data_IF_498810038564
#
_entry.id   IF_498810038564
#
_cell.length_a   1.000
_cell.length_b   1.000
_cell.length_c   1.000
_cell.angle_alpha   90.00
_cell.angle_beta   90.00
_cell.angle_gamma   90.00
#
_symmetry.space_group_name_H-M   'P 1'
#
loop_
_entity.id
_entity.type
_entity.pdbx_description
1 polymer ?
#
# COMPACT_ATOMS: atom_id res chain seq x y z
N UNK A 1 -1.76 2.11 -22.06
CA UNK A 1 -2.12 0.89 -20.96
C UNK A 1 -2.36 1.10 -19.68
N UNK A 2 -3.58 1.35 -18.82
CA UNK A 2 -2.89 1.70 -17.03
C UNK A 2 -1.94 0.57 -16.88
N UNK A 3 -1.14 1.03 -15.61
CA UNK A 3 -0.94 -0.09 -14.97
C UNK A 3 -1.92 -1.23 -13.89
N UNK A 4 -2.10 -2.27 -13.73
CA UNK A 4 -2.93 -3.21 -13.25
C UNK A 4 -2.19 -4.37 -12.45
N UNK A 5 -2.41 -4.65 -11.34
CA UNK A 5 -1.57 -5.90 -10.37
C UNK A 5 -3.04 -6.81 -10.17
N UNK A 6 -3.02 -7.99 -9.63
CA UNK A 6 -3.47 -9.24 -9.32
C UNK A 6 -3.08 -9.73 -8.38
N UNK A 7 -3.40 -9.67 -7.15
CA UNK A 7 -2.79 -10.70 -6.24
C UNK A 7 -3.76 -11.86 -5.69
N UNK A 8 -2.99 -12.90 -5.31
CA UNK A 8 -3.24 -14.20 -5.27
C UNK A 8 -2.98 -14.74 -4.01
N UNK A 9 -3.93 -15.33 -3.60
CA UNK A 9 -3.88 -16.26 -2.52
C UNK A 9 -4.76 -17.69 -2.07
N UNK A 10 -4.38 -18.65 -1.18
CA UNK A 10 -5.09 -20.01 -1.62
C UNK A 10 -6.44 -19.54 -1.05
N UNK A 11 -7.29 -19.39 -2.31
CA UNK A 11 -8.77 -19.40 -2.63
C UNK A 11 -9.36 -17.89 -2.63
N UNK A 12 -8.43 -16.91 -2.46
CA UNK A 12 -8.34 -15.05 -2.76
C UNK A 12 -7.96 -14.80 -4.04
N UNK A 13 -8.28 -14.14 -4.77
CA UNK A 13 -7.81 -13.36 -6.17
C UNK A 13 -8.63 -12.04 -5.66
N UNK A 14 -7.58 -10.86 -6.02
CA UNK A 14 -8.19 -9.44 -5.66
C UNK A 14 -7.28 -8.31 -7.08
N UNK A 15 -8.03 -8.35 -7.47
CA UNK A 15 -7.27 -7.25 -8.82
C UNK A 15 -7.81 -5.94 -8.59
N UNK A 16 -6.29 -5.14 -8.91
CA UNK A 16 -6.31 -3.61 -8.71
C UNK A 16 -5.83 -2.77 -10.25
N UNK A 17 -7.20 -2.05 -10.63
CA UNK A 17 -6.88 -1.63 -11.84
C UNK A 17 -7.09 0.66 -11.29
N UNK A 18 -6.10 0.95 -12.10
CA UNK A 18 -5.95 2.28 -12.02
C UNK A 18 -6.73 3.20 -13.06
N UNK A 19 -7.78 2.63 -14.12
CA UNK A 19 -8.86 3.23 -14.51
C UNK A 19 -9.57 4.65 -14.25
N UNK A 20 -9.05 5.27 -13.17
CA UNK A 20 -9.97 6.44 -12.58
C UNK A 20 -9.48 7.45 -13.51
N UNK A 21 -10.55 8.90 -13.54
CA UNK A 21 -9.89 9.97 -13.94
C UNK A 21 -8.74 10.68 -13.66
N UNK A 22 -8.26 11.85 -14.30
CA UNK A 22 -6.48 12.08 -13.97
C UNK A 22 -6.46 13.16 -12.66
N UNK A 23 -7.47 13.32 -12.39
CA UNK A 23 -7.92 14.66 -11.55
C UNK A 23 -8.11 13.77 -10.04
N UNK A 24 -8.23 12.70 -9.96
CA UNK A 24 -8.00 11.65 -9.06
C UNK A 24 -6.49 11.11 -8.90
N UNK A 25 -5.65 11.39 -10.27
CA UNK A 25 -4.23 10.96 -9.59
C UNK A 25 -3.47 11.78 -9.03
N UNK A 26 -2.51 11.39 -8.00
CA UNK A 26 -2.02 12.19 -7.37
C UNK A 26 -0.19 11.28 -7.20
N UNK A 27 0.84 12.43 -7.32
CA UNK A 27 2.36 11.75 -7.08
C UNK A 27 2.68 11.65 -5.22
N UNK A 28 1.35 12.61 -4.82
CA UNK A 28 1.37 12.16 -2.89
C UNK A 28 0.55 11.28 -2.64
N UNK A 29 1.17 9.92 -2.35
CA UNK A 29 0.05 8.51 -1.76
C UNK A 29 -0.02 8.90 -0.79
N UNK A 30 -1.61 8.22 -0.22
CA UNK A 30 -1.76 8.30 1.21
C UNK A 30 -1.06 7.20 1.96
N UNK A 31 -0.38 6.49 1.61
CA UNK A 31 0.68 5.63 2.34
C UNK A 31 1.79 5.37 2.19
N UNK A 32 2.63 6.84 1.40
CA UNK A 32 3.46 6.74 1.08
C UNK A 32 4.39 8.11 2.12
N UNK A 33 5.08 8.46 2.58
CA UNK A 33 5.48 9.51 3.61
C UNK A 33 5.75 9.21 5.07
N UNK A 34 6.13 10.20 5.26
CA UNK A 34 6.56 9.93 7.11
C UNK A 34 5.11 10.02 7.97
N UNK A 35 4.51 9.47 8.87
CA UNK A 35 3.84 9.15 9.69
C UNK A 35 3.09 10.19 10.13
N UNK A 36 1.73 10.47 10.55
CA UNK A 36 1.32 11.83 11.15
C UNK A 36 2.19 12.17 12.64
N UNK A 37 2.14 11.18 13.17
CA UNK A 37 3.37 11.66 14.30
C UNK A 37 4.87 12.01 14.13
N UNK A 38 5.36 11.57 13.28
CA UNK A 38 6.53 12.18 12.83
C UNK A 38 6.49 13.85 12.10
N UNK A 39 5.20 13.81 11.59
CA UNK A 39 5.03 15.24 10.92
C UNK A 39 4.57 16.36 11.97
N UNK A 40 3.87 15.68 12.87
CA UNK A 40 3.22 16.73 14.18
C UNK A 40 4.20 17.08 15.21
N UNK A 41 5.89 16.48 15.00
CA UNK A 41 7.08 16.73 16.22
C UNK A 41 8.04 17.80 14.67
N UNK A 42 7.29 18.32 14.09
CA UNK A 42 7.85 19.46 12.99
C UNK A 42 8.58 19.06 11.80
N UNK A 43 9.29 17.65 11.64
CA UNK A 43 9.97 17.07 10.65
C UNK A 43 8.91 17.07 9.18
N UNK A 44 10.11 17.96 8.46
CA UNK A 44 9.27 17.62 6.96
C UNK A 44 10.35 16.66 6.35
N UNK A 45 8.90 16.37 5.26
CA UNK A 45 9.24 15.62 4.22
C UNK A 45 10.23 16.07 3.33
N UNK A 46 11.73 15.83 2.92
CA UNK A 46 12.43 16.45 2.37
C UNK A 46 12.65 15.18 0.83
N UNK A 47 12.29 14.39 1.02
CA UNK A 47 11.71 13.07 -0.03
C UNK A 47 10.49 12.78 -0.80
N UNK A 48 9.85 13.89 -0.39
CA UNK A 48 8.34 14.05 -0.82
C UNK A 48 8.71 14.30 -2.48
N UNK A 49 7.92 12.91 -3.17
CA UNK A 49 7.83 13.19 -4.93
C UNK A 49 7.56 14.45 -5.21
N UNK A 50 7.85 15.27 -6.12
CA UNK A 50 7.71 16.38 -6.77
C UNK A 50 5.96 16.60 -7.82
N UNK A 51 5.26 17.20 -7.73
CA UNK A 51 4.36 17.23 -8.72
C UNK A 51 3.93 16.71 -10.26
N UNK A 52 2.57 15.99 -10.74
CA UNK A 52 2.88 15.56 -11.43
C UNK A 52 3.10 16.09 -12.68
N UNK A 53 4.27 16.04 -13.60
CA UNK A 53 4.59 16.90 -15.03
C UNK A 53 3.50 16.45 -15.64
N UNK A 54 2.40 17.27 -16.45
CA UNK A 54 1.84 16.72 -17.97
C UNK A 54 3.01 15.76 -19.41
N UNK A 55 3.24 15.16 -18.38
CA UNK A 55 3.98 14.13 -19.43
C UNK A 55 3.11 12.40 -19.14
N UNK A 56 3.51 11.71 -20.20
CA UNK A 56 3.50 9.94 -20.16
C UNK A 56 4.74 9.76 -18.96
N UNK A 57 5.09 10.05 -18.07
CA UNK A 57 5.92 9.67 -16.88
C UNK A 57 5.62 9.89 -15.49
N UNK A 58 4.99 11.27 -15.92
CA UNK A 58 4.13 12.21 -15.01
C UNK A 58 2.62 11.20 -14.58
N UNK A 59 1.79 10.95 -15.15
CA UNK A 59 0.84 10.30 -15.22
C UNK A 59 0.81 8.88 -14.93
N UNK A 60 2.19 8.09 -15.26
CA UNK A 60 2.59 6.72 -14.84
C UNK A 60 2.43 6.65 -13.66
N UNK A 61 3.23 7.56 -13.14
CA UNK A 61 4.24 8.02 -11.81
C UNK A 61 2.60 7.95 -10.65
N UNK A 62 1.74 8.80 -11.17
CA UNK A 62 0.43 9.16 -10.23
C UNK A 62 -0.06 7.64 -10.19
N UNK A 63 0.03 7.04 -11.23
CA UNK A 63 -1.13 5.72 -11.77
C UNK A 63 -0.38 4.57 -11.06
N UNK A 64 1.02 4.32 -11.05
CA UNK A 64 1.57 3.56 -10.16
C UNK A 64 1.71 4.37 -8.66
N UNK A 65 1.93 5.11 -7.98
CA UNK A 65 1.43 5.60 -6.40
C UNK A 65 -0.37 5.25 -6.07
N UNK A 66 -0.87 5.18 -6.85
CA UNK A 66 -2.47 4.93 -6.61
C UNK A 66 -2.29 3.75 -6.62
N UNK A 67 -1.95 3.04 -7.29
CA UNK A 67 -2.16 1.69 -7.29
C UNK A 67 -1.15 0.48 -6.11
N UNK A 68 -0.21 1.27 -5.45
CA UNK A 68 0.67 1.13 -4.08
C UNK A 68 -0.23 1.68 -3.15
N UNK A 69 -1.03 2.81 -3.23
CA UNK A 69 -2.02 3.20 -1.74
C UNK A 69 -3.37 2.31 -2.29
N UNK A 70 -3.83 1.37 -3.17
CA UNK A 70 -4.86 0.55 -3.02
C UNK A 70 -3.85 -0.92 -2.45
N UNK A 71 -2.99 -1.11 -3.10
CA UNK A 71 -2.47 -2.72 -2.35
C UNK A 71 -2.12 -2.30 -1.18
N UNK A 72 -1.13 -1.33 -0.30
CA UNK A 72 -0.96 -1.05 0.39
C UNK A 72 -2.54 -0.92 1.92
N UNK A 73 -3.38 -0.31 1.34
CA UNK A 73 -5.06 -0.64 2.09
C UNK A 73 -5.29 -1.88 2.46
N UNK A 74 -5.77 -2.47 0.57
CA UNK A 74 -5.94 -3.75 0.94
C UNK A 74 -5.37 -4.98 1.93
N UNK A 75 -3.56 -4.75 2.15
CA UNK A 75 -3.30 -6.01 2.95
C UNK A 75 -3.06 -5.24 3.97
N UNK A 76 -3.09 -3.90 4.64
CA UNK A 76 -3.40 -3.64 5.64
C UNK A 76 -4.58 -3.90 6.61
N UNK A 77 -5.79 -3.78 5.62
CA UNK A 77 -7.25 -4.12 6.01
C UNK A 77 -6.88 -5.56 6.47
N UNK A 78 -6.72 -6.81 5.39
CA UNK A 78 -6.35 -7.60 5.60
C UNK A 78 -5.65 -8.61 7.20
N UNK A 79 -4.47 -8.05 7.05
CA UNK A 79 -3.98 -8.20 8.82
C UNK A 79 -4.82 -7.92 9.91
N UNK A 80 -5.74 -6.61 9.49
CA UNK A 80 -6.22 -6.61 11.16
C UNK A 80 -7.11 -7.35 11.08
N UNK A 81 -8.07 -7.67 10.01
CA UNK A 81 -9.27 -8.47 10.21
C UNK A 81 -8.86 -10.15 10.46
N UNK A 82 -7.56 -10.74 10.22
CA UNK A 82 -6.90 -11.75 11.07
C UNK A 82 -6.64 -11.42 11.95
N UNK A 83 -5.75 -10.58 12.85
CA UNK A 83 -5.86 -10.28 14.03
C UNK A 83 -7.02 -10.01 14.91
N UNK A 84 -8.22 -9.11 14.29
CA UNK A 84 -9.42 -9.09 14.71
C UNK A 84 -10.22 -10.80 14.86
N UNK A 85 -9.93 -11.56 14.08
CA UNK A 85 -11.27 -12.96 14.00
C UNK A 85 -10.20 -13.87 15.27
N UNK A 86 -8.85 -13.43 15.76
CA UNK A 86 -8.48 -14.35 16.56
C UNK A 86 -8.81 -13.74 18.27
N UNK A 87 -9.27 -14.07 18.59
CA UNK A 87 -9.72 -13.61 20.10
C UNK A 87 -8.32 -13.04 20.71
N UNK A 88 -8.91 -12.51 21.79
CA UNK A 88 -8.10 -12.13 22.89
C UNK A 88 -7.01 -12.61 23.74
N UNK A 89 -6.09 -13.39 22.78
CA UNK A 89 -5.31 -13.77 23.67
C UNK A 89 -3.64 -13.90 23.41
N UNK A 90 -2.76 -13.46 24.53
CA UNK A 90 -1.72 -12.99 24.58
C UNK A 90 -0.41 -13.20 23.49
N UNK A 91 -1.32 -13.29 22.08
CA UNK A 91 -0.33 -13.85 20.96
C UNK A 91 -0.62 -12.95 20.10
N UNK A 92 -1.12 -11.82 20.09
CA UNK A 92 -0.95 -11.10 18.43
C UNK A 92 -0.13 -10.32 18.18
N UNK A 93 0.70 -9.70 18.66
CA UNK A 93 2.06 -9.12 18.38
C UNK A 93 2.80 -10.17 17.74
N UNK A 94 2.59 -11.16 18.15
CA UNK A 94 4.11 -12.39 17.40
C UNK A 94 3.23 -13.20 15.97
N UNK A 95 1.91 -13.88 16.45
CA UNK A 95 1.25 -13.67 15.14
C UNK A 95 1.41 -12.74 13.79
N UNK A 96 0.86 -11.50 14.22
CA UNK A 96 0.98 -10.33 13.31
C UNK A 96 2.23 -9.77 12.80
N UNK A 97 3.35 -9.92 13.39
CA UNK A 97 4.42 -9.56 12.87
C UNK A 97 5.31 -11.15 12.11
N UNK A 98 4.24 -12.31 12.50
CA UNK A 98 4.92 -13.73 11.62
C UNK A 98 3.92 -13.15 10.18
N UNK A 99 2.59 -13.06 10.19
CA UNK A 99 1.91 -12.46 8.86
C UNK A 99 2.28 -11.89 8.27
N UNK A 100 3.06 -9.99 8.77
CA UNK A 100 3.66 -9.54 8.35
C UNK A 100 5.06 -9.70 7.53
N UNK A 101 5.80 -10.52 8.05
CA UNK A 101 6.69 -10.90 7.48
C UNK A 101 6.31 -12.10 6.67
N UNK A 102 5.18 -13.01 6.78
CA UNK A 102 4.96 -13.75 5.51
C UNK A 102 4.22 -13.24 4.07
N UNK A 103 3.73 -12.00 4.47
CA UNK A 103 2.89 -10.99 3.57
C UNK A 103 4.09 -9.81 2.88
N UNK A 104 5.05 -9.50 3.60
CA UNK A 104 6.49 -8.73 3.20
C UNK A 104 7.83 -9.50 2.44
N UNK A 105 8.18 -10.12 3.53
CA UNK A 105 9.47 -11.29 2.99
C UNK A 105 9.36 -12.27 1.64
N UNK A 106 8.33 -11.45 0.63
CA UNK A 106 7.96 -11.99 -0.68
C UNK A 106 7.62 -13.59 -0.74
N UNK A 107 7.30 -14.45 -1.23
CA UNK A 107 7.27 -15.48 -1.78
C UNK A 107 8.87 -15.96 -2.50
N UNK A 108 9.81 -15.78 -1.81
CA UNK A 108 11.54 -16.22 -2.51
C UNK A 108 11.62 -17.92 -2.47
N UNK A 109 10.14 -18.75 -2.71
CA UNK A 109 10.69 -19.88 -3.60
C UNK A 109 10.56 -19.83 -5.04
N UNK A 110 12.21 -19.90 -5.82
CA UNK A 110 11.93 -20.39 -6.92
C UNK A 110 11.28 -20.02 -8.07
#
# INVERSE_FOLDING_TARGET
MPPSAVYKTNGLQHEFTTDVPRDELTTEGKTTGPSEFVMSKGATDRDKPSEAKDSAMGLLRCQVTRLQDDINEFLTRRMQQEASNKGDGSSKEQEAEELEKQLLDGADED
#
